data_IF_780369337521
#
_entry.id   IF_780369337521
#
_cell.length_a   1.000
_cell.length_b   1.000
_cell.length_c   1.000
_cell.angle_alpha   90.00
_cell.angle_beta   90.00
_cell.angle_gamma   90.00
#
_symmetry.space_group_name_H-M   'P 1'
#
loop_
_entity.id
_entity.type
_entity.pdbx_description
1 polymer ?
#
# COMPACT_ATOMS: atom_id res chain seq x y z
N UNK A 1 -1.52 -0.08 -24.44
CA UNK A 1 -0.18 1.27 -23.64
C UNK A 1 0.58 0.54 -23.67
N UNK A 2 1.87 1.57 -23.97
CA UNK A 2 2.89 0.81 -23.27
C UNK A 2 2.98 0.93 -21.87
N UNK A 3 4.31 -0.13 -21.51
CA UNK A 3 4.45 0.04 -19.96
C UNK A 3 4.84 1.46 -19.43
N UNK A 4 4.04 2.15 -18.25
CA UNK A 4 4.41 3.63 -17.76
C UNK A 4 5.96 3.60 -18.12
N UNK A 5 6.25 4.67 -18.61
CA UNK A 5 8.04 4.68 -18.70
C UNK A 5 8.04 5.18 -17.21
N UNK A 6 9.44 4.57 -16.91
CA UNK A 6 9.83 4.88 -15.54
C UNK A 6 10.18 6.54 -15.25
N UNK A 7 10.26 6.72 -16.38
CA UNK A 7 10.82 8.47 -16.02
C UNK A 7 9.09 9.09 -16.40
N UNK A 8 8.17 8.73 -16.87
CA UNK A 8 6.90 9.60 -16.62
C UNK A 8 6.26 9.08 -15.28
N UNK A 9 6.48 8.00 -14.25
CA UNK A 9 6.43 7.98 -13.40
C UNK A 9 6.67 9.06 -12.53
N UNK A 10 8.30 8.92 -12.65
CA UNK A 10 9.41 10.08 -11.51
C UNK A 10 8.63 11.52 -11.61
N UNK A 11 8.36 11.83 -12.95
CA UNK A 11 8.12 13.35 -12.99
C UNK A 11 7.16 13.38 -12.40
N UNK A 12 5.87 12.57 -12.63
CA UNK A 12 4.49 12.89 -11.95
C UNK A 12 4.94 12.87 -10.21
N UNK A 13 5.15 11.86 -9.79
CA UNK A 13 5.48 11.87 -8.29
C UNK A 13 6.20 13.09 -7.89
N UNK A 14 7.36 14.00 -8.46
CA UNK A 14 8.61 14.86 -8.14
C UNK A 14 7.26 16.13 -8.15
N UNK A 15 5.97 16.33 -9.17
CA UNK A 15 5.20 16.88 -9.57
C UNK A 15 4.15 17.02 -8.26
N UNK A 16 3.73 15.97 -7.79
CA UNK A 16 2.96 15.89 -6.61
C UNK A 16 3.52 16.19 -5.41
N UNK A 17 4.24 15.40 -5.35
CA UNK A 17 5.48 15.26 -3.80
C UNK A 17 5.42 16.73 -2.84
N UNK A 18 5.40 17.96 -3.21
CA UNK A 18 5.08 18.93 -2.40
C UNK A 18 3.82 19.19 -1.78
N UNK A 19 2.85 17.99 -2.33
CA UNK A 19 0.91 18.46 -1.43
C UNK A 19 0.90 16.96 -1.30
N UNK A 20 1.98 15.96 -1.54
CA UNK A 20 1.65 14.52 -1.34
C UNK A 20 1.08 14.04 -0.01
N UNK A 21 1.45 14.56 1.32
CA UNK A 21 1.20 14.49 2.23
C UNK A 21 0.24 16.00 3.04
N UNK A 22 -0.21 16.72 2.00
CA UNK A 22 -0.77 17.93 2.40
C UNK A 22 -2.20 17.75 3.23
N UNK A 23 -2.08 16.22 3.50
CA UNK A 23 -3.68 15.88 4.32
C UNK A 23 -4.87 15.77 3.86
N UNK A 24 -5.59 14.51 3.94
CA UNK A 24 -7.19 14.18 3.48
C UNK A 24 -7.81 15.56 3.30
N UNK A 25 -8.71 15.91 2.62
CA UNK A 25 -9.91 16.81 2.24
C UNK A 25 -10.68 16.48 3.67
N UNK A 26 -10.63 17.57 3.93
CA UNK A 26 -11.33 17.71 5.56
C UNK A 26 -12.76 16.72 6.16
N UNK A 27 -13.22 16.26 5.47
CA UNK A 27 -14.26 15.22 5.25
C UNK A 27 -14.18 14.38 6.44
N UNK A 28 -14.55 14.34 6.91
CA UNK A 28 -14.34 13.08 8.17
C UNK A 28 -14.03 11.83 7.89
N UNK A 29 -15.30 11.43 6.26
CA UNK A 29 -14.86 10.00 5.95
C UNK A 29 -13.76 10.09 5.36
N UNK A 30 -13.70 10.77 4.68
CA UNK A 30 -12.24 10.68 4.07
C UNK A 30 -10.67 10.95 4.80
N UNK A 31 -10.88 11.24 6.27
CA UNK A 31 -10.07 11.40 7.89
C UNK A 31 -10.20 9.51 8.40
N UNK A 32 -10.92 9.40 8.49
CA UNK A 32 -11.50 7.45 8.53
C UNK A 32 -10.93 6.76 7.88
N UNK A 33 -11.22 7.11 6.38
CA UNK A 33 -10.51 6.12 5.26
C UNK A 33 -9.71 5.86 5.63
N UNK A 34 -8.55 7.01 5.46
CA UNK A 34 -6.89 6.67 5.43
C UNK A 34 -6.51 6.30 6.84
N UNK A 35 -7.54 6.31 8.03
CA UNK A 35 -6.83 5.71 9.35
C UNK A 35 -7.16 4.81 9.28
N UNK A 36 -8.36 3.93 8.50
CA UNK A 36 -8.73 2.56 8.44
C UNK A 36 -7.65 1.63 7.71
N UNK A 37 -7.31 2.38 6.82
CA UNK A 37 -6.02 1.98 5.66
C UNK A 37 -4.81 1.61 5.87
N UNK A 38 -4.35 3.07 7.18
CA UNK A 38 -2.86 2.76 7.76
C UNK A 38 -3.45 1.80 8.81
N UNK A 39 -4.56 1.53 9.43
CA UNK A 39 -4.54 0.81 10.50
C UNK A 39 -4.60 -0.72 10.11
N UNK A 40 -5.38 -1.01 8.98
CA UNK A 40 -5.35 -2.31 8.48
C UNK A 40 -3.78 -2.94 7.38
N UNK A 41 -3.10 -1.84 7.81
CA UNK A 41 -1.79 -1.92 6.77
C UNK A 41 -0.78 -2.05 7.92
N UNK A 42 -0.73 -1.10 9.23
CA UNK A 42 0.31 -1.53 10.02
C UNK A 42 0.31 -2.30 10.71
N UNK A 43 -0.91 -2.92 11.70
CA UNK A 43 -1.71 -3.94 12.86
C UNK A 43 -0.70 -4.92 12.43
N UNK A 44 -0.96 -6.34 11.16
CA UNK A 44 -0.25 -7.05 11.18
C UNK A 44 1.02 -7.26 10.98
N UNK A 45 1.79 -5.82 10.17
CA UNK A 45 3.42 -5.76 10.04
C UNK A 45 3.96 -5.72 11.36
N UNK A 46 3.14 -4.57 12.31
CA UNK A 46 3.64 -4.50 13.82
C UNK A 46 3.77 -6.24 14.40
N UNK A 47 2.55 -6.98 14.16
CA UNK A 47 2.96 -8.25 14.94
C UNK A 47 4.07 -9.49 14.39
N UNK A 48 4.71 -8.31 13.10
CA UNK A 48 5.77 -9.30 12.59
C UNK A 48 7.47 -9.05 12.98
N UNK A 49 6.94 -7.70 13.78
CA UNK A 49 8.37 -7.13 14.35
C UNK A 49 8.87 -7.91 15.41
N UNK A 50 10.00 -7.98 15.71
CA UNK A 50 10.90 -8.67 17.55
C UNK A 50 10.59 -7.56 18.23
N UNK A 51 9.68 -8.18 19.66
CA UNK A 51 9.27 -7.95 20.62
C UNK A 51 10.77 -7.79 22.02
N UNK A 52 11.82 -8.23 21.34
CA UNK A 52 12.83 -8.58 22.12
C UNK A 52 13.81 -7.80 22.34
N UNK A 53 13.75 -6.29 21.19
CA UNK A 53 14.49 -4.96 21.05
C UNK A 53 14.96 -5.03 19.93
N UNK A 54 15.54 -6.32 19.83
CA UNK A 54 16.44 -6.72 17.65
C UNK A 54 15.93 -5.69 17.05
N UNK A 55 17.27 -4.74 16.78
CA UNK A 55 17.13 -3.96 15.73
C UNK A 55 16.72 -4.33 14.22
N UNK A 56 16.29 -4.46 13.03
CA UNK A 56 16.06 -5.05 11.82
C UNK A 56 16.16 -3.91 10.88
N UNK A 57 16.97 -4.76 9.76
CA UNK A 57 16.74 -3.87 8.56
C UNK A 57 15.77 -4.35 8.14
N UNK A 58 15.28 -2.47 7.60
CA UNK A 58 13.90 -2.61 6.79
C UNK A 58 14.39 -1.91 5.40
N UNK A 59 13.49 -2.61 4.30
CA UNK A 59 13.19 -1.86 2.89
C UNK A 59 11.85 -1.25 2.90
N UNK A 60 11.78 -0.08 2.99
CA UNK A 60 10.31 0.69 2.23
C UNK A 60 10.36 1.21 1.42
N UNK A 61 10.12 -0.20 0.23
CA UNK A 61 10.07 -0.05 -1.36
C UNK A 61 8.72 1.24 -2.19
N UNK A 62 8.94 2.00 -2.79
CA UNK A 62 8.26 2.76 -2.57
C UNK A 62 7.86 3.87 -1.80
N UNK A 63 8.68 3.94 -0.60
CA UNK A 63 8.54 4.74 0.60
C UNK A 63 7.48 6.07 0.64
N UNK A 64 7.87 6.74 -0.80
CA UNK A 64 7.19 8.14 -0.70
C UNK A 64 7.51 8.81 0.35
N UNK A 65 7.32 9.74 0.89
CA UNK A 65 7.36 10.67 2.14
C UNK A 65 7.73 10.09 3.20
N UNK A 66 8.23 9.22 3.64
CA UNK A 66 8.46 7.65 4.76
C UNK A 66 7.55 7.74 5.56
N UNK A 67 6.19 7.98 5.43
CA UNK A 67 5.41 7.79 6.76
C UNK A 67 4.93 6.60 7.40
N UNK A 68 5.06 5.30 6.68
CA UNK A 68 5.81 3.40 7.00
C UNK A 68 7.39 3.52 7.68
N UNK A 69 8.03 4.23 6.84
CA UNK A 69 9.71 4.77 7.17
C UNK A 69 9.77 4.79 8.35
N UNK A 70 9.18 5.47 8.52
CA UNK A 70 9.20 6.72 9.90
C UNK A 70 8.53 5.47 11.36
N UNK A 71 7.74 5.06 11.10
CA UNK A 71 6.82 4.02 12.23
C UNK A 71 7.62 2.91 12.35
N UNK A 72 8.33 2.42 11.67
CA UNK A 72 9.67 1.29 11.81
C UNK A 72 10.69 2.13 12.37
N UNK A 73 11.08 2.80 12.01
CA UNK A 73 12.38 3.85 12.81
C UNK A 73 11.99 4.21 14.23
N UNK A 74 10.90 4.69 14.63
CA UNK A 74 10.10 4.86 15.86
C UNK A 74 10.39 3.80 16.64
N UNK A 75 9.86 2.05 16.05
CA UNK A 75 10.19 1.13 16.51
C UNK A 75 11.46 0.67 16.90
N UNK A 76 12.70 1.45 16.22
CA UNK A 76 13.89 0.91 16.84
C UNK A 76 14.27 0.58 15.68
N UNK A 77 14.09 0.36 14.44
CA UNK A 77 14.47 -0.40 13.66
C UNK A 77 15.64 0.37 12.32
N UNK A 78 16.39 -0.10 11.51
CA UNK A 78 16.95 0.57 10.70
C UNK A 78 16.03 0.87 8.96
N UNK A 79 15.70 1.69 8.77
CA UNK A 79 15.33 1.78 7.53
C UNK A 79 16.07 2.18 6.27
N UNK A 80 15.80 1.52 5.27
CA UNK A 80 16.42 2.28 3.79
C UNK A 80 14.93 2.66 3.07
N UNK A 81 14.52 3.79 2.95
CA UNK A 81 13.61 4.16 2.14
C UNK A 81 13.82 4.59 0.49
N UNK A 82 13.37 3.56 -0.12
CA UNK A 82 13.70 3.79 -1.70
C UNK A 82 12.67 4.28 -1.87
N UNK A 83 13.01 4.92 -3.04
CA UNK A 83 11.55 5.76 -4.20
C UNK A 83 11.93 6.17 -5.57
N UNK A 84 11.67 6.21 -6.65
CA UNK A 84 11.37 6.39 -7.94
C UNK A 84 11.88 8.11 -8.08
N UNK A 85 11.13 8.82 -7.06
CA UNK A 85 10.86 9.92 -7.28
C UNK A 85 12.03 11.01 -6.05
N UNK A 86 12.93 11.98 -6.53
CA UNK A 86 13.98 12.18 -5.24
C UNK A 86 13.20 13.13 -4.49
N UNK A 87 12.05 13.64 -5.03
CA UNK A 87 11.11 15.02 -4.51
C UNK A 87 10.29 14.12 -3.16
N UNK A 88 9.67 12.90 -3.21
CA UNK A 88 9.41 11.85 -2.61
C UNK A 88 10.27 11.60 -1.36
N UNK A 89 11.76 11.64 -1.84
CA UNK A 89 12.53 11.29 -0.59
C UNK A 89 13.21 12.81 0.26
N UNK A 90 12.94 13.63 -0.62
CA UNK A 90 13.48 14.59 0.20
C UNK A 90 12.38 14.82 0.84
N UNK A 91 10.85 14.97 0.50
CA UNK A 91 9.85 14.63 1.54
C UNK A 91 9.73 13.62 3.26
N UNK A 92 10.38 12.32 2.66
CA UNK A 92 10.18 11.75 3.89
C UNK A 92 11.90 12.30 4.41
N UNK A 93 13.07 12.78 3.95
CA UNK A 93 13.62 13.26 4.63
C UNK A 93 13.76 14.21 5.66
N UNK A 94 13.05 14.78 5.50
CA UNK A 94 12.29 15.97 5.70
C UNK A 94 11.65 15.69 7.16
N UNK A 95 10.57 14.49 6.86
CA UNK A 95 9.85 13.94 8.04
C UNK A 95 10.80 13.06 9.39
N UNK A 96 11.89 12.56 8.50
CA UNK A 96 12.84 12.04 9.46
C UNK A 96 13.75 12.53 10.11
N UNK A 97 14.03 13.86 10.01
CA UNK A 97 14.57 14.81 10.26
C UNK A 97 13.68 15.50 11.41
N UNK A 98 12.76 15.98 11.21
CA UNK A 98 11.20 16.24 12.65
C UNK A 98 11.25 15.49 13.30
N UNK A 99 11.43 14.18 13.34
CA UNK A 99 11.40 13.00 14.21
C UNK A 99 12.71 12.94 14.91
N UNK A 100 13.75 13.22 14.61
CA UNK A 100 15.19 13.25 14.88
C UNK A 100 15.50 11.26 14.84
N UNK A 101 15.29 11.37 14.06
CA UNK A 101 15.75 9.67 13.20
C UNK A 101 16.38 9.57 11.94
N UNK A 102 16.84 10.43 11.32
CA UNK A 102 18.24 10.09 10.50
C UNK A 102 18.95 9.64 10.70
N UNK A 103 19.70 9.15 11.89
CA UNK A 103 20.52 7.79 12.23
C UNK A 103 19.63 6.52 12.16
N UNK A 104 18.98 6.43 11.97
CA UNK A 104 17.99 5.33 11.40
C UNK A 104 17.40 4.66 10.15
N UNK A 105 18.34 5.75 9.07
CA UNK A 105 17.23 6.17 7.85
C UNK A 105 18.43 6.28 6.99
N UNK A 106 18.38 5.80 5.74
CA UNK A 106 18.93 6.02 4.80
C UNK A 106 17.71 5.65 3.44
N UNK A 107 18.59 6.61 2.20
CA UNK A 107 17.41 6.98 0.90
C UNK A 107 18.17 6.84 0.25
N UNK A 108 17.28 6.60 -0.80
CA UNK A 108 17.77 5.60 -1.63
C UNK A 108 16.58 5.51 -2.97
N UNK A 109 17.49 6.69 -4.04
CA UNK A 109 17.02 6.37 -5.61
C UNK A 109 16.37 5.37 -6.16
N UNK A 110 15.14 4.69 -6.36
CA UNK A 110 15.40 3.55 -7.46
C UNK A 110 14.23 2.86 -7.56
N UNK A 111 14.10 1.98 -8.43
CA UNK A 111 12.47 1.27 -9.28
C UNK A 111 13.04 0.20 -8.54
N UNK A 112 11.61 0.05 -7.86
CA UNK A 112 11.43 -1.49 -7.59
C UNK A 112 11.76 -2.56 -8.54
N UNK A 113 11.10 -2.18 -9.61
CA UNK A 113 11.34 -3.49 -10.74
C UNK A 113 12.87 -3.82 -11.57
N UNK A 114 14.03 -2.84 -10.96
CA UNK A 114 15.51 -3.38 -10.97
C UNK A 114 16.09 -2.23 -9.84
N UNK A 115 16.13 -3.21 -8.68
CA UNK A 115 16.58 -2.78 -7.58
C UNK A 115 17.95 -3.20 -7.58
N UNK A 116 18.92 -1.76 -7.29
CA UNK A 116 20.40 -1.69 -6.98
C UNK A 116 20.76 -1.67 -5.53
N UNK A 117 20.18 -3.23 -5.06
CA UNK A 117 20.38 -3.67 -3.83
C UNK A 117 20.72 -4.97 -3.60
N UNK A 118 21.94 -5.24 -2.71
CA UNK A 118 22.50 -6.62 -2.45
C UNK A 118 21.41 -7.20 -2.43
N UNK A 119 21.53 -9.07 -2.59
CA UNK A 119 20.97 -9.80 -1.83
C UNK A 119 20.75 -10.40 -0.57
N UNK A 120 19.78 -10.76 -0.18
CA UNK A 120 19.41 -11.08 1.32
C UNK A 120 19.95 -10.37 2.40
N UNK A 121 19.77 -8.99 1.58
CA UNK A 121 19.98 -7.75 3.02
C UNK A 121 18.95 -7.33 4.02
N UNK A 122 17.57 -7.60 3.97
CA UNK A 122 16.84 -7.20 4.45
C UNK A 122 16.02 -8.11 5.71
N UNK A 123 15.56 -7.56 6.61
CA UNK A 123 15.18 -8.52 7.60
C UNK A 123 13.19 -8.64 7.69
N UNK A 124 12.73 -7.28 6.74
CA UNK A 124 11.67 -7.08 6.55
C UNK A 124 11.68 -6.37 4.87
N UNK A 125 10.71 -7.00 4.28
CA UNK A 125 10.66 -5.85 2.38
C UNK A 125 9.19 -5.45 2.82
N UNK A 126 8.95 -3.74 2.92
CA UNK A 126 7.98 -3.23 3.26
C UNK A 126 7.20 -2.90 1.60
N UNK A 127 6.47 -2.93 0.62
CA UNK A 127 6.53 -2.13 -0.35
C UNK A 127 4.71 -2.22 -0.16
N UNK A 128 4.55 -0.53 0.43
CA UNK A 128 3.18 -0.23 -0.26
C UNK A 128 2.73 0.89 -0.59
N UNK A 129 1.59 1.26 -0.66
CA UNK A 129 1.16 2.09 -1.76
C UNK A 129 1.20 2.34 -3.10
N UNK A 130 1.13 0.94 -3.49
CA UNK A 130 0.77 0.14 -4.97
C UNK A 130 2.29 0.56 -6.17
N UNK A 131 3.09 0.58 -5.31
CA UNK A 131 4.76 0.47 -6.60
C UNK A 131 4.70 -0.50 -7.65
N UNK A 132 4.32 -1.74 -6.97
CA UNK A 132 4.08 -3.09 -7.78
C UNK A 132 2.88 -2.88 -8.65
N UNK A 133 1.82 -2.08 -8.72
CA UNK A 133 0.55 -1.85 -9.39
C UNK A 133 1.18 -1.11 -10.74
N UNK A 134 2.17 0.03 -10.24
CA UNK A 134 2.79 0.89 -11.36
C UNK A 134 3.94 0.17 -12.38
N UNK A 135 4.62 -0.80 -11.51
CA UNK A 135 5.49 -1.30 -12.83
C UNK A 135 4.71 -2.41 -14.00
N UNK A 136 3.17 -2.10 -14.13
CA UNK A 136 2.42 -2.94 -15.15
C UNK A 136 2.77 -4.22 -15.84
N UNK A 137 3.47 -4.56 -16.63
CA UNK A 137 3.99 -5.97 -17.27
C UNK A 137 5.22 -6.07 -16.37
N UNK A 138 6.05 -5.25 -15.92
CA UNK A 138 7.25 -5.59 -15.23
C UNK A 138 6.85 -5.95 -13.66
N UNK A 139 5.49 -6.20 -13.39
CA UNK A 139 5.31 -6.59 -11.84
C UNK A 139 5.74 -7.84 -11.57
N UNK A 140 5.98 -8.58 -12.49
CA UNK A 140 6.87 -10.08 -11.98
C UNK A 140 7.84 -9.57 -11.61
N UNK A 141 8.67 -8.69 -12.10
CA UNK A 141 9.79 -8.76 -11.86
C UNK A 141 10.31 -7.84 -10.95
N UNK A 142 9.31 -7.39 -10.37
CA UNK A 142 9.51 -6.24 -9.22
C UNK A 142 8.98 -6.81 -7.92
N UNK A 143 8.09 -7.75 -8.30
CA UNK A 143 8.19 -9.01 -6.82
C UNK A 143 9.26 -10.32 -6.41
N UNK A 144 9.74 -10.46 -8.09
CA UNK A 144 10.94 -11.41 -7.92
C UNK A 144 12.29 -10.06 -7.06
N UNK A 145 12.54 -8.73 -7.51
CA UNK A 145 13.13 -8.06 -7.22
C UNK A 145 13.10 -7.83 -5.13
N UNK A 146 12.05 -7.39 -4.82
CA UNK A 146 11.72 -7.64 -3.93
C UNK A 146 11.75 -8.75 -2.75
N UNK A 147 11.48 -9.84 -3.30
CA UNK A 147 11.61 -11.61 -2.42
C UNK A 147 13.14 -11.20 -2.94
N UNK A 148 13.99 -11.29 -3.61
CA UNK A 148 15.59 -11.07 -3.63
C UNK A 148 15.99 -10.53 -2.51
N UNK A 149 16.18 -9.45 -2.12
CA UNK A 149 16.41 -8.34 -1.40
C UNK A 149 16.57 -9.04 -0.19
N UNK A 150 15.18 -9.47 0.77
CA UNK A 150 14.66 -10.15 1.68
C UNK A 150 15.61 -10.56 1.92
N UNK A 151 16.03 -10.98 3.55
CA UNK A 151 16.86 -12.84 3.82
C UNK A 151 15.90 -13.74 3.76
N UNK A 152 16.20 -14.89 3.75
CA UNK A 152 15.82 -16.55 3.76
C UNK A 152 14.75 -16.07 5.35
N UNK A 153 13.12 -16.67 4.99
CA UNK A 153 12.91 -16.82 5.71
C UNK A 153 12.23 -15.54 6.38
N UNK A 154 12.52 -14.16 5.38
CA UNK A 154 12.36 -13.08 6.11
C UNK A 154 10.91 -12.47 5.27
N UNK A 155 10.04 -11.94 5.99
CA UNK A 155 8.37 -11.39 5.80
C UNK A 155 8.55 -10.41 4.56
N UNK A 156 8.02 -10.62 3.70
CA UNK A 156 7.80 -9.42 2.77
C UNK A 156 6.37 -9.06 2.25
N UNK A 157 6.46 -7.93 2.67
CA UNK A 157 4.55 -7.23 2.93
C UNK A 157 4.19 -6.05 1.30
N UNK A 158 3.29 -6.62 0.62
CA UNK A 158 3.23 -5.83 -0.68
C UNK A 158 1.62 -5.18 -0.34
N UNK A 159 1.40 -3.82 -0.53
CA UNK A 159 0.05 -3.53 -1.14
C UNK A 159 -0.34 -3.39 -2.83
N UNK A 160 -1.51 -3.49 -3.02
CA UNK A 160 -1.53 -3.19 -4.57
C UNK A 160 -2.70 -2.98 -4.94
N UNK A 161 -3.14 -1.94 -5.81
CA UNK A 161 -4.32 -2.22 -6.66
C UNK A 161 -5.39 -3.65 -6.87
N UNK A 162 -6.59 -3.86 -6.31
CA UNK A 162 -7.45 -4.29 -6.39
C UNK A 162 -8.37 -4.48 -7.34
N UNK A 163 -7.97 -5.61 -8.54
CA UNK A 163 -8.72 -5.43 -9.90
C UNK A 163 -10.64 -5.54 -10.03
N UNK A 164 -11.01 -6.19 -8.62
CA UNK A 164 -12.32 -6.14 -8.42
C UNK A 164 -12.57 -4.88 -8.47
N UNK A 165 -12.68 -4.05 -7.95
CA UNK A 165 -12.43 -2.78 -6.90
C UNK A 165 -12.52 -1.77 -8.21
N UNK A 166 -11.18 -1.78 -8.77
CA UNK A 166 -10.80 -1.07 -10.22
C UNK A 166 -12.08 -1.11 -11.38
N UNK A 167 -12.72 -2.44 -11.62
CA UNK A 167 -14.02 -2.66 -12.13
C UNK A 167 -14.80 -2.04 -11.46
N UNK A 168 -15.40 -2.30 -10.17
CA UNK A 168 -16.69 -1.68 -9.23
C UNK A 168 -16.71 -0.27 -9.41
N UNK A 169 -15.43 0.14 -9.07
CA UNK A 169 -14.89 1.84 -8.74
C UNK A 169 -15.66 2.51 -10.35
N UNK A 170 -15.12 1.72 -11.53
CA UNK A 170 -15.23 2.32 -12.51
C UNK A 170 -16.51 2.45 -13.24
N UNK A 171 -17.26 1.28 -12.82
CA UNK A 171 -18.89 1.74 -13.13
C UNK A 171 -19.66 1.86 -12.46
N UNK A 172 -19.59 2.49 -11.20
CA UNK A 172 -19.89 3.60 -10.23
C UNK A 172 -19.64 5.21 -10.67
N UNK A 173 -18.77 5.01 -11.48
CA UNK A 173 -18.12 6.36 -12.09
C UNK A 173 -18.45 6.26 -13.55
N UNK A 174 -19.83 5.85 -14.05
CA UNK A 174 -20.25 5.59 -15.03
C UNK A 174 -19.33 5.49 -16.64
N UNK A 175 -18.22 4.75 -16.46
CA UNK A 175 -17.01 4.12 -16.60
C UNK A 175 -17.37 3.10 -17.45
N UNK A 176 -18.21 2.14 -18.35
CA UNK A 176 -17.98 0.78 -18.63
C UNK A 176 -16.91 0.57 -19.63
N UNK A 177 -16.35 0.96 -20.22
CA UNK A 177 -15.25 0.70 -20.96
C UNK A 177 -13.58 0.44 -20.36
N UNK A 178 -13.50 1.24 -19.22
CA UNK A 178 -12.74 1.82 -18.07
C UNK A 178 -12.61 0.48 -17.45
N UNK A 179 -13.94 -0.29 -16.51
CA UNK A 179 -13.91 -1.38 -16.07
C UNK A 179 -13.93 -2.26 -16.82
N UNK A 180 -14.20 -2.35 -17.84
CA UNK A 180 -14.26 -3.97 -18.78
C UNK A 180 -12.99 -4.00 -18.82
N UNK A 181 -11.79 -2.78 -19.85
CA UNK A 181 -10.68 -2.93 -19.12
C UNK A 181 -9.74 -3.15 -17.93
N UNK A 182 -10.61 -2.99 -16.72
CA UNK A 182 -9.59 -3.61 -15.59
C UNK A 182 -10.22 -4.91 -15.30
N UNK A 183 -11.23 -5.37 -15.69
CA UNK A 183 -11.78 -6.65 -15.62
C UNK A 183 -10.93 -7.48 -16.36
N UNK A 184 -10.53 -7.44 -17.39
CA UNK A 184 -9.98 -8.24 -18.57
C UNK A 184 -8.74 -8.64 -18.91
N UNK A 185 -7.44 -7.51 -18.33
CA UNK A 185 -6.32 -7.01 -18.32
C UNK A 185 -5.68 -6.75 -17.31
N UNK A 186 -6.61 -6.29 -15.82
CA UNK A 186 -6.23 -5.33 -15.13
C UNK A 186 -5.97 -3.90 -15.47
N UNK A 187 -5.85 -3.71 -16.66
CA UNK A 187 -5.52 -2.30 -16.75
C UNK A 187 -6.35 -1.17 -16.29
N UNK A 188 -5.97 -0.46 -15.52
CA UNK A 188 -6.78 1.32 -14.64
C UNK A 188 -5.74 2.35 -14.91
N UNK A 189 -6.50 3.19 -14.49
CA UNK A 189 -6.09 4.47 -14.21
C UNK A 189 -6.27 5.00 -12.71
N UNK A 190 -4.80 5.49 -11.78
CA UNK A 190 -5.22 5.75 -10.90
C UNK A 190 -5.61 7.06 -10.76
N UNK A 191 -5.90 7.73 -9.05
CA UNK A 191 -6.58 9.11 -9.32
C UNK A 191 -5.55 10.18 -9.89
N UNK A 192 -4.09 10.10 -10.05
CA UNK A 192 -3.05 10.90 -10.39
C UNK A 192 -3.09 10.68 -11.80
N UNK A 193 -3.80 9.68 -12.51
CA UNK A 193 -3.72 10.25 -14.04
C UNK A 193 -2.69 8.63 -14.65
N UNK A 194 -2.15 8.07 -14.18
CA UNK A 194 -1.03 7.09 -14.13
C UNK A 194 -1.61 5.75 -14.62
N UNK A 195 -0.74 4.77 -15.38
CA UNK A 195 -1.85 3.82 -15.79
C UNK A 195 -1.21 3.09 -14.74
N UNK A 196 -2.15 1.69 -14.04
CA UNK A 196 -1.68 0.62 -13.07
C UNK A 196 -2.17 -0.45 -13.31
N UNK A 197 -1.94 -1.40 -13.04
CA UNK A 197 -2.02 -2.61 -13.19
C UNK A 197 -2.61 -3.04 -11.86
N UNK A 198 -4.32 -3.50 -11.80
CA UNK A 198 -4.97 -3.90 -10.87
C UNK A 198 -5.03 -5.52 -10.56
N UNK A 199 -4.73 -6.44 -9.36
CA UNK A 199 -4.58 -7.27 -9.09
C UNK A 199 -5.76 -8.41 -9.30
N UNK A 200 -5.98 -9.86 -9.75
CA UNK A 200 -6.58 -10.83 -8.92
C UNK A 200 -5.64 -11.47 -7.70
N UNK A 201 -6.50 -11.99 -7.03
CA UNK A 201 -5.89 -13.09 -5.91
C UNK A 201 -4.77 -13.95 -6.40
N UNK A 202 -5.18 -14.55 -7.35
CA UNK A 202 -4.69 -15.98 -8.55
C UNK A 202 -3.34 -14.82 -8.96
N UNK A 203 -3.25 -13.92 -9.15
CA UNK A 203 -1.69 -13.27 -9.87
C UNK A 203 -1.25 -12.92 -8.69
N UNK A 204 -1.53 -12.77 -8.24
CA UNK A 204 -0.84 -12.29 -6.65
C UNK A 204 -0.08 -13.80 -6.01
N UNK A 205 -0.71 -15.00 -6.28
CA UNK A 205 -0.54 -16.77 -5.72
C UNK A 205 0.68 -16.52 -6.81
N UNK A 206 0.44 -16.11 -7.71
CA UNK A 206 1.32 -16.88 -8.74
C UNK A 206 3.13 -15.92 -8.81
N UNK A 207 2.57 -14.46 -8.73
CA UNK A 207 3.41 -13.93 -8.62
C UNK A 207 4.50 -14.25 -7.40
N UNK A 208 3.98 -14.02 -6.21
CA UNK A 208 4.70 -14.89 -5.16
C UNK A 208 5.44 -16.15 -4.82
N UNK A 209 4.97 -17.02 -5.69
CA UNK A 209 5.26 -18.30 -5.72
C UNK A 209 6.75 -18.00 -6.85
N UNK A 210 6.11 -17.71 -8.04
CA UNK A 210 7.16 -17.73 -9.02
C UNK A 210 8.86 -16.80 -8.81
N UNK A 211 8.66 -16.11 -7.87
CA UNK A 211 9.40 -15.32 -7.00
C UNK A 211 10.30 -15.81 -5.96
N UNK A 212 9.67 -16.74 -5.55
CA UNK A 212 10.64 -17.73 -4.65
C UNK A 212 9.90 -17.74 -3.00
N UNK A 213 8.78 -16.97 -2.96
CA UNK A 213 7.83 -16.76 -1.58
C UNK A 213 6.99 -17.80 -1.36
N UNK A 214 6.84 -18.14 -0.28
CA UNK A 214 5.70 -18.42 0.56
C UNK A 214 4.05 -17.36 0.69
N UNK A 215 3.20 -17.55 0.09
CA UNK A 215 2.22 -16.87 0.36
C UNK A 215 1.60 -17.31 2.08
N UNK A 216 1.19 -16.22 2.50
CA UNK A 216 1.17 -16.36 4.01
C UNK A 216 -0.42 -16.01 4.05
N UNK A 217 -0.95 -14.81 3.80
CA UNK A 217 -2.27 -14.33 3.71
C UNK A 217 -2.12 -13.29 2.60
N UNK A 218 -4.25 -13.00 1.94
CA UNK A 218 -3.69 -12.40 1.29
C UNK A 218 -5.30 -11.30 1.53
N UNK A 219 -5.11 -10.03 2.26
CA UNK A 219 -6.66 -9.45 2.80
C UNK A 219 -6.76 -7.94 2.08
N UNK A 220 -8.10 -7.66 2.12
CA UNK A 220 -8.62 -7.02 1.80
C UNK A 220 -8.75 -5.64 2.80
N UNK A 221 -8.33 -4.01 2.06
CA UNK A 221 -8.45 -3.06 2.59
C UNK A 221 -8.15 -1.20 1.95
N UNK A 222 -9.19 -0.96 2.73
CA UNK A 222 -10.85 -1.05 3.31
C UNK A 222 -11.62 -1.88 2.85
N UNK A 223 -12.31 -2.61 3.53
CA UNK A 223 -13.36 -3.25 2.60
C UNK A 223 -15.10 -2.85 2.61
N UNK A 224 -15.18 -2.41 1.40
CA UNK A 224 -16.57 -1.86 1.27
C UNK A 224 -16.60 -0.41 2.21
N UNK A 225 -15.91 0.51 2.38
CA UNK A 225 -15.64 1.38 2.69
C UNK A 225 -16.90 2.42 3.00
N UNK A 226 -17.02 2.76 2.03
CA UNK A 226 -17.91 4.09 1.65
C UNK A 226 -19.50 3.72 1.71
N UNK A 227 -19.74 2.35 1.24
CA UNK A 227 -21.17 1.36 1.59
C UNK A 227 -21.49 1.23 2.40
N UNK A 228 -20.63 0.51 3.97
CA UNK A 228 -20.26 0.24 4.65
C UNK A 228 -21.12 1.75 5.88
N UNK A 229 -20.16 2.77 5.38
CA UNK A 229 -20.28 3.98 6.48
C UNK A 229 -21.69 4.47 5.62
N UNK A 230 -22.25 4.61 4.38
CA UNK A 230 -23.71 4.68 4.63
C UNK A 230 -24.60 3.96 5.01
N UNK A 231 -24.53 2.34 5.30
CA UNK A 231 -25.37 1.70 5.88
C UNK A 231 -25.29 1.61 7.79
N UNK A 232 -24.23 2.14 8.24
CA UNK A 232 -24.33 2.78 9.32
C UNK A 232 -24.64 3.64 9.48
N UNK A 233 -24.42 5.09 9.06
CA UNK A 233 -25.54 6.42 9.12
C UNK A 233 -26.84 5.88 9.11
N UNK A 234 -27.42 5.00 8.15
CA UNK A 234 -28.77 4.92 8.24
C UNK A 234 -29.02 4.07 9.56
N UNK A 235 -28.46 3.30 9.75
CA UNK A 235 -28.67 2.61 11.09
C UNK A 235 -29.06 2.93 12.52
N UNK A 236 -27.98 4.17 12.21
CA UNK A 236 -28.00 5.28 13.49
C UNK A 236 -28.85 6.14 13.39
N UNK A 237 -29.70 6.12 12.68
CA UNK A 237 -30.89 7.50 12.18
C UNK A 237 -29.86 8.65 12.59
N UNK A 238 -28.99 8.60 11.11
CA UNK A 238 -28.30 9.66 10.15
C UNK A 238 -29.21 10.38 9.15
N UNK A 239 -29.54 11.75 9.16
CA UNK A 239 -30.48 12.45 8.04
C UNK A 239 -29.50 13.61 7.85
N UNK A 240 -29.85 14.06 6.52
CA UNK A 240 -29.22 15.45 6.22
C UNK A 240 -28.84 16.29 6.62
N UNK A 241 -30.11 16.36 7.67
CA UNK A 241 -30.18 17.74 8.68
C UNK A 241 -29.28 16.80 9.92
N UNK A 242 -29.58 15.94 10.31
CA UNK A 242 -28.52 15.37 11.67
C UNK A 242 -27.37 14.26 10.62
N UNK A 243 -26.45 14.83 10.22
CA UNK A 243 -25.31 13.88 9.70
C UNK A 243 -24.91 13.04 10.90
N UNK A 244 -24.48 11.41 10.92
CA UNK A 244 -24.23 10.39 11.70
C UNK A 244 -22.68 11.20 11.41
N UNK A 245 -21.80 11.49 13.07
CA UNK A 245 -20.57 11.11 13.15
C UNK A 245 -19.87 9.73 13.19
N UNK A 246 -19.51 9.83 12.24
CA UNK A 246 -18.25 8.94 11.25
C UNK A 246 -17.21 8.67 12.46
N UNK A 247 -16.57 10.12 12.73
CA UNK A 247 -15.49 10.63 13.38
C UNK A 247 -15.14 9.67 14.84
N UNK A 248 -16.60 9.91 15.34
CA UNK A 248 -16.98 9.70 16.92
C UNK A 248 -17.21 8.33 16.99
N UNK A 249 -17.55 7.27 16.38
CA UNK A 249 -17.89 6.30 15.82
C UNK A 249 -16.06 4.94 15.16
N UNK A 250 -15.22 5.82 14.78
CA UNK A 250 -14.16 5.42 14.27
C UNK A 250 -13.64 4.09 15.41
N UNK A 251 -13.69 3.48 16.14
CA UNK A 251 -13.62 2.37 16.86
C UNK A 251 -14.32 1.35 15.97
N UNK A 252 -15.99 1.87 16.21
CA UNK A 252 -16.55 0.50 16.09
C UNK A 252 -16.34 0.01 14.40
N UNK A 253 -16.46 1.60 13.78
CA UNK A 253 -15.53 1.23 12.22
C UNK A 253 -14.73 0.20 12.05
N UNK A 254 -13.32 0.63 12.65
CA UNK A 254 -11.89 -0.16 12.83
C UNK A 254 -12.05 -1.37 12.72
N UNK A 255 -13.03 -1.59 14.27
CA UNK A 255 -12.88 -3.11 14.62
C UNK A 255 -13.61 -3.66 13.35
N UNK A 256 -15.02 -3.31 12.89
CA UNK A 256 -15.59 -3.56 11.85
C UNK A 256 -14.57 -4.29 10.47
N UNK A 257 -14.07 -3.21 9.89
CA UNK A 257 -12.97 -3.47 9.11
C UNK A 257 -12.04 -4.70 8.94
N UNK A 258 -11.23 -5.06 10.28
CA UNK A 258 -10.73 -5.89 10.66
C UNK A 258 -10.95 -7.38 10.64
N UNK A 259 -12.29 -7.20 10.80
CA UNK A 259 -13.12 -8.09 10.92
C UNK A 259 -13.65 -8.42 9.18
N UNK A 260 -13.58 -7.62 8.37
CA UNK A 260 -14.11 -7.84 7.08
C UNK A 260 -13.27 -8.27 6.24
N UNK A 261 -11.90 -7.50 6.30
CA UNK A 261 -10.67 -7.71 6.08
C UNK A 261 -9.83 -9.24 5.88
N UNK A 262 -10.52 -9.51 6.99
CA UNK A 262 -9.81 -11.29 7.22
C UNK A 262 -11.06 -11.97 6.51
N UNK A 263 -12.37 -12.11 6.86
CA UNK A 263 -13.26 -12.91 6.83
C UNK A 263 -14.15 -13.24 5.11
N UNK A 264 -13.06 -13.80 4.15
CA UNK A 264 -13.51 -13.92 2.90
C UNK A 264 -14.10 -12.43 2.04
N UNK A 265 -14.05 -11.65 2.83
CA UNK A 265 -14.47 -10.38 1.91
C UNK A 265 -13.20 -9.35 1.33
N UNK A 266 -12.17 -9.61 1.73
CA UNK A 266 -10.91 -9.55 0.79
C UNK A 266 -11.31 -9.16 -0.81
N UNK A 267 -11.69 -9.70 -1.06
CA UNK A 267 -12.10 -9.24 -2.67
C UNK A 267 -12.87 -8.01 -3.05
N UNK A 268 -13.33 -7.68 -1.99
CA UNK A 268 -14.47 -6.46 -1.91
C UNK A 268 -13.84 -5.46 -1.52
N UNK A 269 -12.43 -5.50 -0.90
CA UNK A 269 -11.44 -4.56 -0.72
C UNK A 269 -10.96 -3.40 -1.44
N UNK A 270 -10.21 -2.14 -1.40
CA UNK A 270 -9.89 -0.96 -2.34
C UNK A 270 -8.88 -1.30 -2.55
N UNK A 271 -7.99 -2.34 -2.01
CA UNK A 271 -6.76 -2.71 -2.04
C UNK A 271 -6.37 -3.90 -1.54
N UNK A 272 -5.55 -4.75 -1.64
CA UNK A 272 -5.13 -6.00 -1.19
C UNK A 272 -3.81 -5.53 -0.28
N UNK A 273 -3.27 -6.06 0.30
CA UNK A 273 -2.06 -6.45 1.61
C UNK A 273 -1.91 -7.77 1.05
N UNK A 274 -0.65 -8.33 0.62
CA UNK A 274 -0.50 -9.33 0.56
C UNK A 274 1.12 -10.01 1.60
N UNK A 275 0.90 -10.73 2.67
CA UNK A 275 1.78 -11.46 3.61
C UNK A 275 2.35 -12.58 3.02
N UNK A 276 3.26 -12.39 2.98
CA UNK A 276 3.94 -13.49 2.26
C UNK A 276 5.70 -13.66 2.87
N UNK A 277 6.23 -14.44 2.71
CA UNK A 277 7.79 -14.80 3.62
C UNK A 277 8.69 -15.56 2.13
N UNK A 278 9.85 -15.13 2.52
CA UNK A 278 11.13 -15.66 1.46
C UNK A 278 11.38 -17.34 1.69
N UNK A 279 11.50 -17.70 0.82
CA UNK A 279 11.68 -19.50 1.29
C UNK A 279 13.27 -19.46 1.42
N UNK A 280 13.49 -20.43 2.20
CA UNK A 280 14.45 -20.66 2.93
C UNK A 280 15.53 -20.83 1.72
#
# INVERSE_FOLDING_TARGET
>A
MTAADPQSLKRRYDEVSPKYDQGAPDAAAIKLFWLTYEHLTWKPVEALLPKDGTAWRVLDAGGGGGKFGTRFAEAGHHVTVLDISPGMLDGARAQFTAKGLLDRAAFVEGNVAALELPDAAFDLVFCEGDPVSYCLDAYPRAVKELVRVAKPGAPVVLGVDNRYEAFSGSLKLGRPLEAFRALHDGRTTCPYGLPVHAFTVRELERAVADAGAELLEIFGKPVMFFDMLKAMAAAHGGTAEKPWDAWAAREEVLALQEKLAHEGFAVLGQHFQVMARRKA
#
